data_IF_972056673923
#
_entry.id   IF_972056673923
#
_cell.length_a   1.000
_cell.length_b   1.000
_cell.length_c   1.000
_cell.angle_alpha   90.00
_cell.angle_beta   90.00
_cell.angle_gamma   90.00
#
_symmetry.space_group_name_H-M   'P 1'
#
loop_
_entity.id
_entity.type
_entity.pdbx_description
1 polymer ?
#
# COMPACT_ATOMS: atom_id res chain seq x y z
N UNK A 1 27.39 24.93 -18.01
CA UNK A 1 27.50 25.42 -16.85
C UNK A 1 26.45 24.91 -15.53
N UNK A 2 25.28 25.13 -15.69
CA UNK A 2 24.57 24.08 -14.49
C UNK A 2 24.06 22.87 -14.33
N UNK A 3 24.89 21.91 -14.01
CA UNK A 3 24.32 20.28 -14.43
C UNK A 3 24.09 20.10 -13.00
N UNK A 4 22.88 19.30 -12.96
CA UNK A 4 22.65 19.54 -10.97
C UNK A 4 23.05 17.89 -10.73
N UNK A 5 23.04 17.61 -9.77
CA UNK A 5 23.50 16.99 -8.97
C UNK A 5 22.87 15.51 -9.02
N UNK A 6 21.29 15.71 -8.96
CA UNK A 6 20.80 14.91 -9.02
C UNK A 6 19.50 15.10 -10.08
N UNK A 7 19.45 13.95 -10.83
CA UNK A 7 18.34 14.28 -11.93
C UNK A 7 16.75 13.23 -11.89
N UNK A 8 15.75 13.69 -12.10
CA UNK A 8 14.70 13.14 -11.42
C UNK A 8 14.34 12.79 -13.18
N UNK A 9 14.06 11.38 -13.36
CA UNK A 9 13.30 11.26 -14.38
C UNK A 9 12.91 9.85 -14.84
N UNK A 10 11.73 9.61 -15.74
CA UNK A 10 11.20 8.38 -15.99
C UNK A 10 12.06 7.83 -17.03
N UNK A 11 12.10 6.65 -17.20
CA UNK A 11 12.76 5.45 -18.08
C UNK A 11 12.54 5.89 -19.47
N UNK A 12 11.57 6.38 -20.10
CA UNK A 12 11.25 7.18 -21.62
C UNK A 12 12.24 8.40 -21.96
N UNK A 13 12.01 9.17 -20.99
CA UNK A 13 12.78 10.22 -20.66
C UNK A 13 14.29 10.30 -20.52
N UNK A 14 14.86 9.52 -19.95
CA UNK A 14 16.20 8.83 -19.91
C UNK A 14 16.49 8.12 -21.25
N UNK A 15 15.54 7.03 -21.76
CA UNK A 15 16.15 6.80 -23.09
C UNK A 15 16.40 7.82 -24.45
N UNK A 16 16.00 9.04 -23.83
CA UNK A 16 15.95 10.20 -25.04
C UNK A 16 17.05 10.97 -24.50
N UNK A 17 17.28 10.84 -23.43
CA UNK A 17 18.65 11.31 -22.79
C UNK A 17 20.18 10.77 -23.71
N UNK A 18 19.71 9.75 -23.31
CA UNK A 18 20.90 8.06 -23.81
C UNK A 18 21.00 8.94 -25.64
N UNK A 19 19.89 8.87 -26.33
CA UNK A 19 20.18 9.09 -27.50
C UNK A 19 20.12 10.03 -28.39
N UNK A 20 19.37 11.26 -27.84
CA UNK A 20 19.53 12.55 -28.70
C UNK A 20 20.48 12.95 -28.64
N UNK A 21 21.68 14.21 -29.80
CA UNK A 21 22.46 14.80 -29.62
C UNK A 21 21.98 16.15 -28.59
N UNK A 22 21.49 16.59 -28.15
CA UNK A 22 20.89 17.87 -27.64
C UNK A 22 21.44 17.27 -25.97
N UNK A 23 21.01 16.48 -25.74
CA UNK A 23 21.14 16.00 -23.99
C UNK A 23 22.75 14.95 -24.57
N UNK A 24 23.52 15.10 -25.15
CA UNK A 24 24.59 15.07 -24.96
C UNK A 24 25.82 15.48 -23.87
N UNK A 25 25.67 16.75 -23.81
CA UNK A 25 25.91 17.36 -22.33
C UNK A 25 25.82 17.03 -21.15
N UNK A 26 24.82 16.32 -20.86
CA UNK A 26 24.14 15.56 -19.85
C UNK A 26 24.68 14.14 -19.56
N UNK A 27 24.73 13.51 -20.52
CA UNK A 27 25.78 12.34 -20.60
C UNK A 27 27.02 12.13 -20.22
N UNK A 28 27.98 13.57 -21.17
CA UNK A 28 29.30 13.84 -20.75
C UNK A 28 29.34 14.18 -18.95
N UNK A 29 28.38 14.74 -18.53
CA UNK A 29 28.87 15.64 -16.92
C UNK A 29 28.36 14.53 -16.13
N UNK A 30 27.77 13.51 -16.58
CA UNK A 30 27.69 12.23 -15.38
C UNK A 30 28.40 11.11 -15.94
N UNK A 31 29.24 11.55 -16.32
CA UNK A 31 30.87 10.40 -16.40
C UNK A 31 31.01 9.90 -15.01
N UNK A 32 31.02 8.51 -14.12
CA UNK A 32 31.27 8.51 -13.22
C UNK A 32 29.76 8.42 -12.14
N UNK A 33 29.19 8.08 -13.05
CA UNK A 33 27.64 8.34 -11.82
C UNK A 33 27.70 7.33 -10.83
N UNK A 34 27.12 7.45 -9.80
CA UNK A 34 27.93 7.38 -8.25
C UNK A 34 26.53 6.53 -8.08
N UNK A 35 25.35 6.69 -8.20
CA UNK A 35 23.88 6.23 -7.71
C UNK A 35 22.96 5.69 -9.06
N UNK A 36 22.18 5.02 -8.55
CA UNK A 36 20.95 4.67 -9.78
C UNK A 36 19.90 3.97 -8.94
N UNK A 37 18.39 5.15 -9.08
CA UNK A 37 17.57 4.77 -7.87
C UNK A 37 16.88 4.46 -8.93
N UNK A 38 15.79 3.16 -8.87
CA UNK A 38 14.85 3.01 -9.62
C UNK A 38 13.57 2.57 -8.35
N UNK A 39 12.34 3.91 -8.79
CA UNK A 39 11.39 3.60 -8.18
C UNK A 39 9.94 2.54 -8.12
N UNK A 40 9.76 2.08 -7.62
CA UNK A 40 8.12 1.07 -8.06
C UNK A 40 9.06 -0.01 -8.41
N UNK A 41 10.05 -0.73 -8.34
CA UNK A 41 10.26 -1.77 -9.24
C UNK A 41 9.48 -3.03 -9.71
N UNK A 42 8.52 -3.19 -8.58
CA UNK A 42 6.84 -4.32 -8.50
C UNK A 42 6.13 -3.78 -10.46
N UNK A 43 6.53 -2.32 -10.56
CA UNK A 43 6.02 -2.15 -11.76
C UNK A 43 6.71 -2.39 -13.29
N UNK A 44 7.97 -2.62 -13.39
CA UNK A 44 8.86 -2.99 -14.22
C UNK A 44 8.71 -4.65 -14.43
N UNK A 45 8.30 -5.35 -14.99
CA UNK A 45 7.72 -7.24 -15.13
C UNK A 45 7.40 -7.07 -16.82
N UNK A 46 7.63 -8.47 -16.81
CA UNK A 46 7.48 -8.59 -18.37
C UNK A 46 7.97 -8.17 -19.21
N UNK A 47 7.78 -7.75 -20.51
CA UNK A 47 8.26 -6.39 -21.58
C UNK A 47 9.13 -5.49 -21.31
N UNK A 48 8.42 -4.69 -20.23
CA UNK A 48 8.97 -3.19 -20.02
C UNK A 48 10.01 -3.56 -19.03
N UNK A 49 9.81 -4.51 -18.20
CA UNK A 49 11.05 -5.11 -16.85
C UNK A 49 12.38 -5.44 -18.10
N UNK A 50 12.05 -5.76 -19.16
CA UNK A 50 13.36 -6.42 -19.80
C UNK A 50 14.43 -5.08 -20.79
N UNK A 51 13.03 -4.06 -21.28
CA UNK A 51 13.88 -2.71 -21.63
C UNK A 51 14.25 -1.97 -20.81
N UNK A 52 13.57 -1.76 -19.45
CA UNK A 52 14.32 -1.38 -18.12
C UNK A 52 15.70 -1.56 -18.24
N UNK A 53 15.57 -2.87 -17.79
CA UNK A 53 17.08 -3.48 -17.40
C UNK A 53 18.18 -3.13 -18.69
N UNK A 54 17.76 -3.30 -19.98
CA UNK A 54 18.72 -2.64 -21.22
C UNK A 54 18.80 -1.11 -20.89
N UNK A 55 18.08 -0.40 -20.81
CA UNK A 55 18.43 0.77 -20.35
C UNK A 55 19.40 1.10 -19.41
N UNK A 56 19.51 0.25 -18.46
CA UNK A 56 20.47 0.44 -16.95
C UNK A 56 22.09 0.47 -17.56
N UNK A 57 22.01 -1.18 -18.08
CA UNK A 57 23.11 -1.53 -18.36
C UNK A 57 23.92 -0.46 -19.29
N UNK A 58 22.76 0.37 -20.66
CA UNK A 58 23.35 0.85 -21.53
C UNK A 58 23.63 2.67 -20.78
N UNK A 59 22.78 3.45 -19.86
CA UNK A 59 23.25 4.32 -18.66
C UNK A 59 24.73 3.64 -17.96
N UNK A 60 25.07 2.74 -17.77
CA UNK A 60 26.25 2.16 -16.94
C UNK A 60 27.78 2.19 -18.23
N UNK A 61 27.02 1.98 -18.93
CA UNK A 61 28.31 1.92 -20.29
C UNK A 61 28.90 3.29 -20.30
N UNK A 62 27.72 4.11 -21.45
CA UNK A 62 27.69 5.45 -21.57
C UNK A 62 28.29 6.48 -20.65
N UNK A 63 28.03 6.37 -19.35
CA UNK A 63 28.66 7.42 -18.48
C UNK A 63 29.53 6.39 -17.23
N UNK A 64 30.34 5.49 -18.36
CA UNK A 64 31.43 4.57 -17.91
C UNK A 64 31.74 4.53 -15.99
N UNK A 65 30.35 4.13 -15.90
CA UNK A 65 29.81 4.06 -13.93
C UNK A 65 30.23 2.24 -13.67
N UNK A 66 31.04 1.63 -13.58
CA UNK A 66 31.68 0.42 -13.53
C UNK A 66 31.31 0.73 -11.69
N UNK A 67 31.23 1.31 -10.68
CA UNK A 67 31.06 1.60 -9.20
C UNK A 67 29.69 2.19 -8.95
N UNK A 68 28.96 2.19 -10.14
CA UNK A 68 27.63 3.04 -9.45
C UNK A 68 26.81 2.17 -8.77
N UNK A 69 26.02 2.13 -7.62
CA UNK A 69 25.53 1.64 -6.81
C UNK A 69 23.69 1.61 -6.96
N UNK A 70 23.35 0.54 -7.25
CA UNK A 70 21.89 0.69 -7.48
C UNK A 70 20.88 0.46 -6.52
N UNK A 71 19.81 1.29 -6.61
CA UNK A 71 18.90 1.22 -5.33
C UNK A 71 17.60 1.22 -5.83
N UNK A 72 17.11 -0.21 -5.45
CA UNK A 72 15.32 -0.50 -5.81
C UNK A 72 14.33 0.19 -4.78
N UNK A 73 13.38 0.93 -5.04
CA UNK A 73 11.99 0.42 -3.83
C UNK A 73 11.25 -0.30 -4.54
N UNK A 74 10.36 -1.20 -3.73
CA UNK A 74 9.09 -1.72 -3.82
C UNK A 74 8.37 -2.24 -2.91
N UNK A 75 7.38 -1.97 -2.97
CA UNK A 75 5.99 -2.21 -2.20
C UNK A 75 5.54 -3.95 -2.27
N UNK A 76 5.41 -5.08 -3.62
CA UNK A 76 4.94 -5.82 -3.75
C UNK A 76 5.61 -7.15 -4.42
N UNK A 77 7.15 -6.73 -4.51
CA UNK A 77 7.98 -7.86 -5.45
C UNK A 77 8.02 -9.56 -4.72
N UNK A 78 7.68 -9.97 -3.54
CA UNK A 78 7.72 -10.70 -2.97
C UNK A 78 6.63 -11.23 -3.08
N UNK A 79 6.54 -12.56 -3.43
CA UNK A 79 5.58 -13.81 -3.82
C UNK A 79 5.43 -14.61 -2.12
N UNK A 80 4.24 -15.56 -2.37
CA UNK A 80 4.42 -16.27 -1.05
C UNK A 80 5.47 -17.36 -1.27
N UNK A 81 5.57 -17.44 0.47
CA UNK A 81 6.98 -18.03 0.85
C UNK A 81 8.09 -17.36 2.08
N UNK A 82 8.45 -18.16 2.54
CA UNK A 82 9.07 -17.76 3.80
C UNK A 82 9.99 -16.43 3.68
N UNK A 83 10.43 -15.72 4.66
CA UNK A 83 10.80 -14.34 4.35
C UNK A 83 12.37 -14.36 3.86
N UNK A 84 12.85 -15.11 4.01
CA UNK A 84 13.94 -15.76 3.22
C UNK A 84 14.04 -15.74 1.87
N UNK A 85 13.44 -16.90 1.55
CA UNK A 85 12.85 -16.95 0.06
C UNK A 85 12.37 -15.44 -0.59
N UNK A 86 11.12 -14.59 0.15
CA UNK A 86 11.04 -13.63 -0.41
C UNK A 86 12.16 -12.76 -0.45
N UNK A 87 13.30 -12.84 -0.03
CA UNK A 87 14.54 -12.03 -0.05
C UNK A 87 15.44 -12.24 -0.82
N UNK A 88 15.42 -13.87 -1.57
CA UNK A 88 15.76 -14.39 -2.44
C UNK A 88 15.22 -14.20 -3.96
N UNK A 89 14.18 -14.29 -3.71
CA UNK A 89 13.18 -13.82 -5.01
C UNK A 89 13.87 -11.53 -5.36
N UNK A 90 13.23 -11.29 -4.53
CA UNK A 90 14.01 -9.95 -4.68
C UNK A 90 14.83 -9.10 -5.32
N UNK A 91 16.09 -10.36 -4.72
CA UNK A 91 17.53 -10.13 -5.45
C UNK A 91 18.12 -10.73 -6.64
N UNK A 92 17.44 -12.03 -6.66
CA UNK A 92 17.18 -12.40 -8.03
C UNK A 92 17.11 -11.36 -9.05
N UNK A 93 15.69 -10.58 -8.60
CA UNK A 93 14.80 -9.82 -9.62
C UNK A 93 15.72 -8.33 -9.88
N UNK A 94 16.01 -8.08 -8.67
CA UNK A 94 16.99 -6.56 -8.88
C UNK A 94 18.46 -6.95 -9.34
N UNK A 95 19.09 -8.37 -9.27
CA UNK A 95 20.33 -9.00 -9.81
C UNK A 95 19.80 -8.38 -11.48
N UNK A 96 18.78 -9.25 -11.91
CA UNK A 96 18.27 -9.26 -13.61
C UNK A 96 18.39 -8.06 -14.41
N UNK A 97 17.35 -7.04 -12.77
CA UNK A 97 16.99 -5.52 -13.60
C UNK A 97 18.24 -4.52 -13.63
N UNK A 98 19.05 -4.46 -12.58
CA UNK A 98 20.44 -3.70 -12.84
C UNK A 98 21.51 -4.06 -13.19
N UNK A 99 21.37 -5.23 -13.63
CA UNK A 99 23.12 -6.03 -14.28
C UNK A 99 23.62 -5.80 -13.01
N UNK A 100 23.31 -6.04 -11.75
CA UNK A 100 24.62 -5.99 -10.82
C UNK A 100 24.19 -7.13 -10.01
N UNK A 101 25.26 -7.84 -8.69
CA UNK A 101 24.88 -8.81 -7.78
C UNK A 101 24.19 -8.22 -6.94
N UNK A 102 23.32 -8.70 -6.30
CA UNK A 102 21.96 -8.20 -5.01
C UNK A 102 22.27 -9.65 -4.09
N UNK A 103 22.62 -9.46 -3.01
CA UNK A 103 22.13 -10.74 -1.85
C UNK A 103 21.27 -10.52 -0.84
N UNK A 104 20.57 -11.75 -0.22
CA UNK A 104 19.11 -11.20 0.74
C UNK A 104 19.90 -10.50 1.66
N UNK A 105 21.13 -10.12 2.16
CA UNK A 105 21.62 -8.92 3.47
C UNK A 105 21.31 -7.42 2.24
N UNK A 106 21.29 -7.07 1.46
CA UNK A 106 21.03 -6.16 0.75
C UNK A 106 19.55 -5.86 0.49
N UNK A 107 18.46 -6.62 0.63
CA UNK A 107 17.01 -6.79 0.67
C UNK A 107 16.80 -6.03 1.87
N UNK A 108 16.33 -5.03 2.27
CA UNK A 108 15.83 -4.53 3.36
C UNK A 108 14.29 -4.42 3.59
N UNK A 109 13.79 -4.99 4.46
CA UNK A 109 12.21 -4.94 3.99
C UNK A 109 12.04 -4.26 5.91
N UNK A 110 10.54 -3.77 5.74
CA UNK A 110 10.38 -3.15 7.10
C UNK A 110 10.40 -4.77 8.65
N UNK A 111 10.35 -3.53 9.41
CA UNK A 111 10.21 -3.88 10.92
C UNK A 111 9.20 -3.71 11.37
N UNK A 112 8.00 -4.38 11.50
CA UNK A 112 6.69 -3.59 12.15
C UNK A 112 7.23 -3.89 13.89
N UNK A 113 6.33 -2.91 14.43
CA UNK A 113 5.92 -2.38 16.15
C UNK A 113 4.84 -1.92 15.90
N UNK A 114 4.36 -2.70 17.50
CA UNK A 114 2.86 -2.18 17.75
C UNK A 114 2.86 -0.65 18.24
N UNK A 115 1.88 -0.05 18.14
CA UNK A 115 1.33 1.49 18.71
C UNK A 115 0.91 1.06 20.34
N UNK A 116 0.26 -0.21 20.73
CA UNK A 116 -0.59 -0.23 21.73
C UNK A 116 0.66 -1.23 22.50
N UNK A 117 0.39 -1.37 23.84
CA UNK A 117 1.24 -2.34 24.47
C UNK A 117 0.68 -4.17 24.21
N UNK A 118 1.42 -5.20 24.19
CA UNK A 118 1.22 -6.30 24.01
C UNK A 118 0.16 -6.58 25.13
N UNK A 119 -1.26 -7.29 24.64
CA UNK A 119 -2.13 -7.97 25.74
C UNK A 119 -2.53 -8.97 25.26
N UNK A 120 -2.42 -10.04 25.64
CA UNK A 120 -2.74 -11.44 25.29
C UNK A 120 -4.46 -11.36 25.09
N UNK A 121 -5.22 -11.46 23.98
CA UNK A 121 -6.58 -11.11 23.85
C UNK A 121 -7.34 -12.25 24.57
N UNK A 122 -6.94 -13.63 24.54
CA UNK A 122 -7.67 -14.71 25.45
C UNK A 122 -7.54 -14.57 26.77
N UNK A 123 -6.59 -13.75 27.41
CA UNK A 123 -6.72 -13.14 28.55
C UNK A 123 -8.19 -13.15 29.37
N UNK A 124 -8.36 -13.47 30.75
CA UNK A 124 -9.71 -13.04 31.01
C UNK A 124 -9.64 -11.69 31.83
N UNK A 125 -8.58 -11.40 32.25
CA UNK A 125 -8.61 -9.88 32.63
C UNK A 125 -9.01 -8.56 31.05
N UNK A 126 -8.12 -9.18 30.70
CA UNK A 126 -8.48 -8.03 29.49
C UNK A 126 -9.90 -8.27 29.12
N UNK A 127 -10.12 -9.66 29.17
CA UNK A 127 -11.84 -9.63 28.37
C UNK A 127 -12.49 -8.35 29.18
N UNK A 128 -12.43 -8.81 30.87
CA UNK A 128 -12.96 -8.21 31.41
C UNK A 128 -13.02 -6.43 31.60
N UNK A 129 -11.94 -5.98 31.58
CA UNK A 129 -11.28 -4.28 30.90
C UNK A 129 -12.25 -3.87 29.29
N UNK A 130 -12.29 -4.95 28.62
CA UNK A 130 -12.80 -4.51 27.43
C UNK A 130 -14.20 -4.77 27.19
N UNK A 131 -14.87 -5.54 28.00
CA UNK A 131 -15.79 -5.36 28.37
C UNK A 131 -16.71 -4.46 28.93
N UNK A 132 -16.04 -4.14 30.30
CA UNK A 132 -16.32 -2.99 31.01
C UNK A 132 -16.28 -1.50 29.88
N UNK A 133 -15.30 -1.20 29.08
CA UNK A 133 -15.15 -0.18 27.98
C UNK A 133 -16.13 -0.30 27.46
N UNK A 134 -16.91 -1.21 26.65
CA UNK A 134 -17.47 -1.21 25.70
C UNK A 134 -19.30 -0.80 26.14
N UNK A 135 -19.34 -1.45 27.23
CA UNK A 135 -20.89 -1.26 28.23
C UNK A 135 -20.23 0.32 28.73
N UNK A 136 -19.83 1.10 28.62
CA UNK A 136 -19.80 2.58 29.12
C UNK A 136 -20.42 2.81 27.84
N UNK A 137 -21.67 3.44 27.74
CA UNK A 137 -21.97 4.68 25.80
C UNK A 137 -21.61 6.16 25.99
N UNK A 138 -21.01 6.63 27.53
CA UNK A 138 -20.56 7.44 27.51
C UNK A 138 -19.11 7.87 27.74
N UNK A 139 -18.45 6.75 27.67
CA UNK A 139 -17.05 6.81 27.08
C UNK A 139 -16.51 7.53 26.16
N UNK A 140 -15.68 8.61 26.28
CA UNK A 140 -15.10 9.01 25.25
C UNK A 140 -13.52 8.92 25.33
N UNK A 141 -13.12 8.37 23.84
CA UNK A 141 -11.57 7.79 23.50
C UNK A 141 -10.55 9.18 23.78
N UNK A 142 -9.65 8.90 24.43
CA UNK A 142 -9.07 9.86 25.19
C UNK A 142 -8.20 10.60 23.80
N UNK A 143 -7.76 11.94 23.77
CA UNK A 143 -7.14 12.62 22.81
C UNK A 143 -5.66 12.81 23.35
N UNK A 144 -4.39 12.06 24.08
CA UNK A 144 -3.66 12.30 24.37
C UNK A 144 -3.38 10.73 24.14
N UNK A 145 -1.96 10.64 23.50
CA UNK A 145 -0.95 9.61 22.92
C UNK A 145 -1.45 8.57 24.05
N UNK A 146 -0.69 8.90 25.02
CA UNK A 146 -0.69 7.91 26.19
C UNK A 146 -2.00 6.73 26.67
N UNK A 147 -2.56 7.97 26.99
CA UNK A 147 -4.13 6.92 27.11
C UNK A 147 -4.90 6.82 26.00
N UNK A 148 -4.54 6.92 24.95
CA UNK A 148 -5.23 5.93 23.63
C UNK A 148 -4.24 5.25 23.36
N UNK A 149 -3.22 4.54 24.11
CA UNK A 149 -2.49 3.57 23.20
C UNK A 149 -3.09 2.73 24.39
N UNK A 150 -3.35 2.84 25.71
CA UNK A 150 -3.78 2.23 27.00
C UNK A 150 -4.76 1.87 26.74
N UNK A 151 -6.11 2.05 25.91
CA UNK A 151 -6.89 1.94 26.05
C UNK A 151 -7.49 0.62 25.19
N UNK A 152 -8.43 -0.36 26.31
CA UNK A 152 -8.66 -2.11 26.16
C UNK A 152 -9.14 -1.93 24.60
N UNK A 153 -10.03 -0.99 23.93
CA UNK A 153 -10.41 -1.18 22.79
C UNK A 153 -9.20 -1.00 21.39
N UNK A 154 -8.97 0.59 21.89
CA UNK A 154 -7.07 0.55 20.76
C UNK A 154 -6.33 -0.77 20.95
N UNK A 155 -6.22 -1.06 22.10
CA UNK A 155 -4.95 -3.01 21.98
C UNK A 155 -5.91 -3.95 21.18
N UNK A 156 -7.15 -3.96 21.33
CA UNK A 156 -7.80 -4.86 20.94
C UNK A 156 -7.99 -4.32 18.96
N UNK A 157 -8.11 -3.25 18.59
CA UNK A 157 -8.20 -3.02 17.57
C UNK A 157 -6.68 -3.19 16.83
N UNK A 158 -5.65 -2.71 17.42
CA UNK A 158 -4.21 -2.98 16.93
C UNK A 158 -3.89 -4.46 16.31
N UNK A 159 -4.60 -5.34 17.50
CA UNK A 159 -4.38 -6.74 17.30
C UNK A 159 -5.43 -7.64 16.00
N UNK A 160 -6.59 -7.42 16.08
CA UNK A 160 -7.17 -7.31 15.18
C UNK A 160 -7.10 -6.46 13.79
N UNK A 161 -6.97 -5.71 13.60
CA UNK A 161 -6.69 -5.30 12.23
C UNK A 161 -5.09 -5.02 12.00
N UNK A 162 -4.75 -4.21 12.43
CA UNK A 162 -2.80 -3.82 12.59
C UNK A 162 -1.86 -4.87 12.26
N UNK A 163 -1.52 -5.96 13.51
CA UNK A 163 -0.61 -6.23 13.27
C UNK A 163 -0.97 -7.86 14.18
N UNK A 164 -0.29 -9.16 13.97
CA UNK A 164 -0.83 -10.35 14.26
C UNK A 164 1.08 -10.94 14.02
N UNK A 165 1.31 -12.06 15.23
CA UNK A 165 2.32 -12.52 15.69
C UNK A 165 2.70 -13.56 14.61
N UNK A 166 3.32 -13.86 13.48
CA UNK A 166 3.47 -15.36 12.77
C UNK A 166 4.34 -16.05 13.29
N UNK A 167 3.11 -17.53 13.06
CA UNK A 167 3.65 -18.49 14.04
C UNK A 167 4.83 -19.04 14.03
N UNK A 168 4.97 -19.37 12.78
CA UNK A 168 6.44 -19.65 12.19
C UNK A 168 7.83 -18.70 12.69
N UNK A 169 8.04 -17.66 12.56
CA UNK A 169 8.95 -17.18 12.63
C UNK A 169 8.63 -16.26 13.96
N UNK A 170 7.57 -16.16 14.42
CA UNK A 170 7.39 -15.27 15.76
C UNK A 170 7.64 -13.92 15.57
N UNK A 171 7.63 -13.49 14.67
CA UNK A 171 7.97 -11.88 13.85
C UNK A 171 6.18 -11.12 13.44
N UNK A 172 6.04 -9.48 13.89
CA UNK A 172 5.27 -8.91 13.83
C UNK A 172 4.90 -9.35 12.05
N UNK A 173 3.52 -9.69 11.85
CA UNK A 173 3.35 -9.12 10.38
C UNK A 173 1.58 -8.48 10.40
N UNK A 174 1.38 -7.63 9.13
CA UNK A 174 0.10 -6.85 9.01
C UNK A 174 -0.93 -7.90 9.11
N UNK A 175 -1.96 -7.87 9.82
CA UNK A 175 -3.42 -8.38 9.67
C UNK A 175 -4.24 -8.70 8.41
N UNK A 176 -4.79 -9.58 8.20
CA UNK A 176 -5.49 -9.76 6.79
C UNK A 176 -6.37 -8.69 7.10
N UNK A 177 -7.38 -8.36 6.01
CA UNK A 177 -8.12 -6.86 6.32
C UNK A 177 -9.33 -8.19 6.34
N UNK A 178 -9.71 -6.98 7.44
CA UNK A 178 -11.16 -7.65 8.13
C UNK A 178 -12.37 -6.62 7.43
N UNK A 179 -13.11 -6.91 7.88
CA UNK A 179 -14.75 -6.19 7.69
C UNK A 179 -15.09 -5.69 8.86
N UNK A 180 -15.75 -4.29 9.12
CA UNK A 180 -15.84 -4.40 10.55
C UNK A 180 -17.56 -4.94 10.43
N UNK A 181 -18.09 -5.06 9.80
CA UNK A 181 -19.53 -5.55 10.10
C UNK A 181 -19.49 -6.75 9.20
N UNK A 182 -20.54 -7.54 9.84
CA UNK A 182 -21.13 -9.11 8.77
C UNK A 182 -20.51 -10.07 9.64
N UNK A 183 -21.50 -11.59 8.94
CA UNK A 183 -20.98 -12.37 10.05
C UNK A 183 -19.24 -13.14 10.33
N UNK A 184 -18.98 -12.49 9.21
CA UNK A 184 -17.24 -12.83 9.34
C UNK A 184 -16.77 -11.69 9.69
N UNK A 185 -16.95 -10.40 10.26
CA UNK A 185 -16.58 -9.09 10.62
C UNK A 185 -16.10 -9.39 11.84
N UNK A 186 -15.41 -8.07 12.45
CA UNK A 186 -14.30 -7.82 13.50
C UNK A 186 -15.97 -7.44 14.67
N UNK A 187 -16.71 -6.63 14.43
CA UNK A 187 -18.03 -6.79 15.54
C UNK A 187 -18.64 -7.67 16.15
N UNK A 188 -18.55 -8.94 15.07
CA UNK A 188 -18.94 -10.20 15.51
C UNK A 188 -18.28 -10.91 16.39
N UNK A 189 -17.13 -10.66 16.36
CA UNK A 189 -15.95 -11.48 16.90
C UNK A 189 -16.06 -10.42 18.25
N UNK A 190 -15.66 -9.24 18.45
CA UNK A 190 -15.91 -8.36 19.82
C UNK A 190 -17.18 -8.88 20.39
N UNK A 191 -18.31 -9.34 19.81
CA UNK A 191 -19.27 -9.71 20.39
C UNK A 191 -19.13 -11.28 21.07
N UNK A 192 -18.43 -12.03 20.29
CA UNK A 192 -18.48 -13.01 21.20
C UNK A 192 -17.34 -13.27 21.87
N UNK A 193 -16.00 -12.38 22.39
CA UNK A 193 -15.51 -12.55 23.28
C UNK A 193 -15.94 -11.81 24.32
N UNK A 194 -17.04 -10.96 24.23
CA UNK A 194 -17.40 -9.98 25.50
C UNK A 194 -18.57 -9.78 25.63
N UNK A 195 -19.12 -10.63 25.09
CA UNK A 195 -21.03 -11.01 24.79
C UNK A 195 -22.04 -9.57 25.05
N UNK A 196 -20.32 -8.94 24.83
CA UNK A 196 -22.10 -6.83 24.46
C UNK A 196 -22.07 -6.79 22.81
N UNK A 197 -23.40 -6.63 22.81
CA UNK A 197 -24.02 -6.39 21.67
C UNK A 197 -23.48 -6.35 20.06
N UNK A 198 -23.76 -6.53 19.29
CA UNK A 198 -22.89 -6.39 17.98
C UNK A 198 -23.32 -5.03 17.53
N UNK A 199 -24.52 -4.43 17.75
CA UNK A 199 -24.49 -3.18 16.89
C UNK A 199 -23.32 -2.46 17.84
N UNK A 200 -23.36 -2.57 19.36
CA UNK A 200 -22.47 -1.47 20.20
C UNK A 200 -20.99 -1.57 19.76
N UNK A 201 -20.89 -3.22 19.47
CA UNK A 201 -19.09 -3.62 19.35
C UNK A 201 -19.06 -2.71 17.58
N UNK A 202 -19.65 -2.49 16.63
CA UNK A 202 -20.02 -2.66 15.40
C UNK A 202 -19.52 -0.81 15.54
N UNK A 203 -19.98 0.03 16.44
CA UNK A 203 -20.57 1.05 16.52
C UNK A 203 -18.85 1.91 17.48
N UNK A 204 -18.85 1.00 18.47
CA UNK A 204 -17.28 1.15 19.32
C UNK A 204 -16.13 1.65 18.48
N UNK A 205 -16.16 0.18 17.86
CA UNK A 205 -15.16 0.32 16.56
C UNK A 205 -14.83 1.41 15.69
N UNK A 206 -15.69 1.76 15.47
CA UNK A 206 -15.93 2.90 14.22
C UNK A 206 -15.57 3.70 14.77
N UNK A 207 -16.29 4.43 16.11
CA UNK A 207 -15.51 5.55 16.65
C UNK A 207 -14.57 5.84 17.31
N UNK A 208 -14.08 4.36 17.87
CA UNK A 208 -12.53 4.64 18.48
C UNK A 208 -11.52 4.91 16.96
N UNK A 209 -12.03 4.28 15.96
CA UNK A 209 -10.52 4.52 14.85
C UNK A 209 -11.09 6.04 14.41
N UNK A 210 -12.38 6.81 14.20
CA UNK A 210 -12.52 7.68 13.71
C UNK A 210 -11.52 8.92 15.17
N UNK A 211 -11.51 8.13 16.63
CA UNK A 211 -11.03 9.24 17.45
C UNK A 211 -9.41 8.93 17.02
N UNK A 212 -8.97 7.45 16.62
CA UNK A 212 -7.43 7.84 16.57
C UNK A 212 -6.82 9.45 15.42
N UNK A 213 -7.65 9.93 14.77
CA UNK A 213 -7.35 11.03 13.67
C UNK A 213 -7.34 12.08 14.13
N UNK A 214 -7.95 12.41 15.86
CA UNK A 214 -7.98 12.98 17.04
C UNK A 214 -7.40 13.19 17.77
N UNK A 215 -6.34 12.13 17.94
CA UNK A 215 -5.64 11.96 18.76
C UNK A 215 -3.85 12.40 18.61
N UNK A 216 -3.56 12.86 19.95
CA UNK A 216 -2.40 13.88 19.54
C UNK A 216 -0.96 12.95 18.83
N UNK A 217 -0.40 13.31 18.48
CA UNK A 217 0.84 12.51 18.20
C UNK A 217 1.58 11.72 19.27
N UNK A 218 2.48 10.66 18.85
CA UNK A 218 3.68 10.06 19.61
C UNK A 218 4.42 11.03 20.38
N UNK A 219 4.35 11.62 21.44
CA UNK A 219 5.46 12.90 21.93
C UNK A 219 7.04 12.23 21.49
N UNK A 220 7.46 11.14 21.43
CA UNK A 220 8.57 10.85 20.87
C UNK A 220 9.35 10.82 19.70
N UNK A 221 8.46 10.57 18.82
CA UNK A 221 9.15 10.61 17.45
C UNK A 221 8.14 11.91 16.91
N UNK A 222 7.20 12.25 16.86
CA UNK A 222 6.19 13.29 16.06
C UNK A 222 5.74 12.43 14.90
N UNK A 223 6.04 10.85 14.54
CA UNK A 223 5.35 10.53 13.43
C UNK A 223 5.35 9.37 13.57
N UNK A 224 4.12 8.71 13.21
CA UNK A 224 3.07 9.07 12.10
C UNK A 224 2.27 9.86 13.28
N UNK A 225 1.70 10.94 12.58
CA UNK A 225 0.88 11.91 13.47
C UNK A 225 -0.63 11.22 13.77
N UNK A 226 -0.74 9.90 13.55
CA UNK A 226 -2.02 9.78 14.89
C UNK A 226 -1.16 7.74 14.44
N UNK A 227 -1.84 7.50 16.01
CA UNK A 227 -1.28 6.08 16.51
C UNK A 227 -2.07 4.86 15.61
N UNK A 228 -2.87 5.05 15.31
CA UNK A 228 -3.37 3.87 14.09
C UNK A 228 -3.72 5.02 12.50
N UNK A 229 -2.61 4.26 11.48
CA UNK A 229 -2.96 4.96 9.93
C UNK A 229 -3.71 3.95 9.64
N UNK A 230 -5.04 4.03 9.35
CA UNK A 230 -6.26 3.34 8.56
C UNK A 230 -6.61 4.51 7.65
N UNK A 231 -6.22 4.33 6.15
CA UNK A 231 -7.02 5.25 5.14
C UNK A 231 -8.63 4.75 5.04
N UNK A 232 -9.63 5.26 4.75
CA UNK A 232 -10.83 5.34 4.70
C UNK A 232 -10.90 5.34 3.06
N UNK A 233 -10.55 4.40 2.17
CA UNK A 233 -10.46 3.78 0.96
C UNK A 233 -12.03 4.12 0.26
N UNK A 234 -12.65 5.56 0.29
CA UNK A 234 -13.56 5.43 -0.68
C UNK A 234 -13.37 4.88 -2.34
N UNK A 235 -13.19 4.39 -2.54
CA UNK A 235 -13.07 4.16 -4.24
C UNK A 235 -14.57 4.63 -4.58
N UNK A 236 -14.30 6.08 -4.92
CA UNK A 236 -14.68 6.67 -6.25
C UNK A 236 -14.22 6.31 -7.19
N UNK A 237 -15.18 5.59 -8.23
CA UNK A 237 -14.43 4.76 -9.46
C UNK A 237 -14.08 5.84 -10.33
N UNK A 238 -13.07 6.21 -11.13
CA UNK A 238 -12.18 6.66 -12.18
C UNK A 238 -13.59 7.68 -12.74
N UNK A 239 -14.17 8.70 -12.92
CA UNK A 239 -14.80 8.59 -13.91
C UNK A 239 -14.81 8.23 -15.41
N UNK A 240 -15.46 7.26 -15.63
CA UNK A 240 -15.57 6.31 -17.15
C UNK A 240 -16.48 6.80 -18.19
N UNK A 241 -16.12 6.51 -19.01
CA UNK A 241 -17.05 6.72 -20.36
C UNK A 241 -18.70 5.88 -20.18
N UNK A 242 -19.28 6.98 -20.18
CA UNK A 242 -20.86 5.98 -20.40
C UNK A 242 -21.36 5.76 -21.60
N UNK A 243 -21.60 4.49 -21.68
CA UNK A 243 -22.14 3.94 -23.31
C UNK A 243 -23.89 4.00 -23.07
N UNK A 244 -24.29 4.17 -23.99
CA UNK A 244 -25.67 4.49 -24.33
C UNK A 244 -25.84 3.98 -25.82
N UNK A 245 -27.08 2.53 -25.79
CA UNK A 245 -27.53 2.73 -27.15
C UNK A 245 -28.67 3.89 -27.32
N UNK A 246 -28.77 3.80 -29.21
CA UNK A 246 -29.38 4.74 -29.83
C UNK A 246 -31.10 5.26 -29.62
N UNK A 247 -31.25 4.79 -28.57
CA UNK A 247 -33.15 4.23 -28.57
C UNK A 247 -33.17 5.94 -27.61
N UNK A 248 -34.63 6.43 -27.39
CA UNK A 248 -35.17 7.47 -26.77
C UNK A 248 -34.88 6.95 -24.94
N UNK A 249 -34.84 7.93 -24.10
CA UNK A 249 -34.13 7.83 -22.92
C UNK A 249 -34.96 7.36 -22.01
N UNK A 250 -36.13 6.59 -22.33
CA UNK A 250 -37.31 5.74 -21.34
C UNK A 250 -36.72 4.67 -21.81
N UNK A 251 -35.79 4.39 -23.26
CA UNK A 251 -35.65 2.69 -23.32
C UNK A 251 -34.24 2.24 -23.70
N UNK A 252 -33.31 3.64 -24.35
CA UNK A 252 -31.81 3.06 -24.38
C UNK A 252 -31.21 2.67 -22.78
N UNK A 253 -30.48 1.61 -23.29
CA UNK A 253 -29.71 0.69 -22.68
C UNK A 253 -28.36 1.72 -22.18
N UNK A 254 -27.96 1.87 -20.96
CA UNK A 254 -26.70 2.65 -20.54
C UNK A 254 -25.88 1.58 -19.41
N UNK A 255 -24.70 2.01 -19.60
CA UNK A 255 -23.65 1.01 -19.49
C UNK A 255 -22.41 1.77 -19.32
N UNK A 256 -21.65 1.26 -18.32
CA UNK A 256 -20.03 1.68 -18.08
C UNK A 256 -19.01 0.82 -18.59
N UNK A 257 -19.66 -0.29 -19.24
CA UNK A 257 -18.18 -0.97 -19.99
C UNK A 257 -18.39 -0.54 -21.57
N UNK A 258 -17.55 -0.58 -22.00
CA UNK A 258 -17.53 -0.19 -23.40
C UNK A 258 -17.34 -1.54 -24.03
N UNK A 259 -18.44 -1.45 -24.79
CA UNK A 259 -18.16 -3.01 -26.12
C UNK A 259 -18.93 -2.33 -26.94
N UNK A 260 -19.03 -3.39 -28.57
CA UNK A 260 -19.63 -2.73 -29.87
C UNK A 260 -20.78 -3.08 -29.46
N UNK A 261 -21.81 -3.71 -28.77
CA UNK A 261 -23.38 -3.51 -29.18
C UNK A 261 -23.66 -4.39 -27.68
N UNK A 262 -25.22 -3.89 -27.71
CA UNK A 262 -25.86 -3.85 -26.26
C UNK A 262 -25.48 -5.71 -25.71
N UNK A 263 -25.33 -6.10 -24.70
CA UNK A 263 -25.13 -7.36 -23.85
C UNK A 263 -25.89 -8.48 -24.26
N UNK A 264 -26.16 -8.97 -25.05
CA UNK A 264 -26.95 -10.09 -25.82
C UNK A 264 -28.22 -9.60 -26.67
N UNK A 265 -27.90 -8.20 -27.41
CA UNK A 265 -28.43 -7.81 -28.45
C UNK A 265 -27.39 -7.32 -29.77
N UNK A 266 -26.97 -7.84 -30.60
CA UNK A 266 -26.16 -7.34 -31.19
C UNK A 266 -26.56 -6.38 -32.82
N UNK A 267 -27.81 -6.17 -32.30
CA UNK A 267 -28.57 -5.44 -33.60
C UNK A 267 -28.57 -3.72 -32.97
N UNK A 268 -28.06 -3.64 -31.69
CA UNK A 268 -28.37 -2.23 -31.02
C UNK A 268 -26.53 -2.33 -30.19
N UNK A 269 -26.47 -0.86 -31.31
CA UNK A 269 -24.90 -0.23 -31.13
C UNK A 269 -24.74 -0.18 -29.66
N UNK A 270 -23.36 0.44 -28.95
CA UNK A 270 -23.35 1.27 -27.93
C UNK A 270 -22.55 2.59 -28.27
N UNK A 271 -22.93 3.76 -27.97
CA UNK A 271 -22.07 5.24 -28.53
C UNK A 271 -21.90 5.51 -27.26
N UNK A 272 -20.32 6.63 -26.92
CA UNK A 272 -20.31 6.85 -25.91
C UNK A 272 -20.72 7.87 -25.59
N UNK A 273 -21.31 8.65 -24.29
CA UNK A 273 -21.84 9.78 -24.62
C UNK A 273 -20.96 10.92 -23.95
N UNK A 274 -21.01 11.88 -24.93
CA UNK A 274 -20.20 13.01 -24.62
C UNK A 274 -21.05 14.43 -23.78
N UNK A 275 -20.51 14.83 -23.13
CA UNK A 275 -21.22 16.36 -22.90
C UNK A 275 -20.60 17.46 -23.81
N UNK A 276 -21.46 18.47 -24.46
CA UNK A 276 -21.24 19.26 -25.30
C UNK A 276 -21.14 20.91 -24.18
#
# INVERSE_FOLDING_TARGET
>A
ENTPDILLTNYVMLELILTRPFERGIVHAAQGLQFLILDELHTYRGRQGADVAMLVRRVRNLMTAEHMQCVGTSATIAGVGSLEEQKSEVAQIASMLFGADFSTDDIIGETLKRTTPFKEISDASFVMELTQRLKDLNYQTPKDFKSFISDPLSIWIESTFGLIKDKESGRLVRAQPKTISGQEGAAKELNNFTGVGEDVCEKSIQKALLSAYQCEPNPDTHFPPSPFAFRLQQFFSRGDTVYASLEPESERYITVHGQKYVPNDRQRVLLPLVFC
#
